data_IF_343919487444
#
_entry.id   IF_343919487444
#
_cell.length_a   1.000
_cell.length_b   1.000
_cell.length_c   1.000
_cell.angle_alpha   90.00
_cell.angle_beta   90.00
_cell.angle_gamma   90.00
#
_symmetry.space_group_name_H-M   'P 1'
#
loop_
_entity.id
_entity.type
_entity.pdbx_description
1 polymer ?
#
# COMPACT_ATOMS: atom_id res chain seq x y z
N UNK A 1 -2.15 -1.34 -24.00
CA UNK A 1 -1.71 -2.54 -23.33
C UNK A 1 -2.75 -2.47 -21.97
N UNK A 2 -3.95 -2.64 -21.82
CA UNK A 2 -4.56 -2.41 -20.06
C UNK A 2 -4.20 -3.68 -19.43
N UNK A 3 -3.89 -3.73 -18.39
CA UNK A 3 -2.95 -3.83 -17.12
C UNK A 3 -4.49 -3.86 -16.03
N UNK A 4 -4.76 -5.44 -15.81
CA UNK A 4 -5.93 -5.52 -14.75
C UNK A 4 -4.93 -6.57 -13.38
N UNK A 5 -5.01 -5.55 -12.24
CA UNK A 5 -4.83 -6.06 -11.02
C UNK A 5 -5.43 -6.42 -10.32
N UNK A 6 -5.80 -7.25 -9.99
CA UNK A 6 -6.81 -7.41 -8.52
C UNK A 6 -6.37 -7.17 -7.36
N UNK A 7 -7.63 -6.39 -6.16
CA UNK A 7 -6.84 -6.28 -4.93
C UNK A 7 -6.17 -7.23 -4.22
N UNK A 8 -6.37 -8.55 -4.50
CA UNK A 8 -6.16 -9.45 -3.91
C UNK A 8 -4.57 -9.95 -4.40
N UNK A 9 -4.41 -9.36 -5.42
CA UNK A 9 -2.86 -9.42 -5.98
C UNK A 9 -1.52 -8.29 -5.13
N UNK A 10 -2.25 -7.09 -5.50
CA UNK A 10 -1.49 -5.78 -4.54
C UNK A 10 -1.67 -6.53 -3.27
N UNK A 11 -2.34 -6.55 -2.35
CA UNK A 11 -2.49 -6.99 -1.19
C UNK A 11 -1.19 -8.24 -0.20
N UNK A 12 -0.90 -8.69 -1.49
CA UNK A 12 0.03 -9.85 -1.64
C UNK A 12 1.70 -9.49 -1.49
N UNK A 13 1.66 -7.91 -2.06
CA UNK A 13 2.58 -7.85 -2.44
C UNK A 13 3.04 -6.64 -1.26
N UNK A 14 4.59 -6.57 -0.77
CA UNK A 14 4.83 -5.67 0.19
C UNK A 14 5.28 -4.33 -0.20
N UNK A 15 4.98 -3.48 0.82
CA UNK A 15 5.28 -2.12 -0.07
C UNK A 15 6.61 -1.52 1.16
N UNK A 16 7.31 -1.01 0.03
CA UNK A 16 8.67 -0.39 0.13
C UNK A 16 8.38 1.13 0.06
N UNK A 17 8.81 1.77 0.80
CA UNK A 17 9.72 3.07 0.50
C UNK A 17 10.59 3.23 -0.09
N UNK A 18 10.90 3.82 -0.87
CA UNK A 18 12.12 3.83 -2.27
C UNK A 18 13.08 4.44 -1.44
N UNK A 19 12.55 5.58 -0.62
CA UNK A 19 13.84 6.64 -0.68
C UNK A 19 14.20 5.86 0.97
N UNK A 20 14.02 5.05 1.93
CA UNK A 20 14.72 4.50 3.05
C UNK A 20 14.83 2.87 2.78
N UNK A 21 14.22 3.04 1.69
CA UNK A 21 13.99 0.83 1.74
C UNK A 21 13.63 0.39 2.32
N UNK A 22 12.72 1.33 3.67
CA UNK A 22 11.70 0.93 4.53
C UNK A 22 10.88 -0.13 4.24
N UNK A 23 10.55 -1.00 4.46
CA UNK A 23 9.04 -2.34 4.31
C UNK A 23 8.18 -1.44 5.11
N UNK A 24 7.20 -1.06 4.55
CA UNK A 24 6.14 -0.66 5.70
C UNK A 24 5.13 -2.09 5.76
N UNK A 25 4.99 -3.04 5.46
CA UNK A 25 3.70 -3.99 5.49
C UNK A 25 3.19 -4.11 4.21
N UNK A 26 1.92 -4.73 4.38
CA UNK A 26 0.85 -5.15 3.27
C UNK A 26 0.21 -3.90 3.23
N UNK A 27 -0.81 -4.12 2.20
CA UNK A 27 -2.22 -3.10 1.98
C UNK A 27 -3.29 -3.60 2.82
N UNK A 28 -3.48 -3.10 3.84
CA UNK A 28 -4.71 -3.35 4.84
C UNK A 28 -6.14 -2.97 4.59
N UNK A 29 -6.36 -1.85 3.78
CA UNK A 29 -7.06 -0.80 3.71
C UNK A 29 -6.92 -0.34 2.58
N UNK A 30 -8.29 0.71 2.15
CA UNK A 30 -7.94 1.75 0.99
C UNK A 30 -9.12 2.56 1.55
N UNK A 31 -8.37 3.92 1.44
CA UNK A 31 -9.63 5.22 1.19
C UNK A 31 -10.02 5.38 0.04
N UNK A 32 -11.57 5.47 -0.25
CA UNK A 32 -11.84 5.63 -1.55
C UNK A 32 -13.02 6.40 -1.48
N UNK A 33 -13.00 7.70 -2.35
CA UNK A 33 -13.56 8.61 -2.45
C UNK A 33 -15.02 8.27 -3.16
N UNK A 34 -16.28 9.24 -2.91
CA UNK A 34 -17.06 9.14 -3.38
C UNK A 34 -17.54 9.10 -5.36
N UNK A 35 -16.43 9.35 -5.66
CA UNK A 35 -16.43 9.17 -7.63
C UNK A 35 -15.92 7.83 -7.93
N UNK A 36 -15.09 6.91 -6.86
CA UNK A 36 -14.52 5.78 -6.63
C UNK A 36 -13.21 5.53 -6.90
N UNK A 37 -12.63 6.77 -7.28
CA UNK A 37 -10.92 6.84 -6.93
C UNK A 37 -10.42 6.16 -5.83
N UNK A 38 -9.23 5.81 -5.44
CA UNK A 38 -8.33 5.42 -4.84
C UNK A 38 -7.79 6.53 -4.25
N UNK A 39 -8.34 6.71 -2.99
CA UNK A 39 -7.60 8.38 -2.10
C UNK A 39 -5.78 8.19 -1.90
N UNK A 40 -6.06 7.11 -0.57
CA UNK A 40 -5.02 6.45 0.16
C UNK A 40 -5.26 5.11 0.22
N UNK A 41 -3.26 4.33 0.21
CA UNK A 41 -3.67 3.02 0.77
C UNK A 41 -3.22 3.33 1.91
N UNK A 42 -4.04 2.03 2.76
CA UNK A 42 -3.55 1.95 4.31
C UNK A 42 -3.22 0.60 4.12
N UNK A 43 -1.43 1.07 5.12
CA UNK A 43 -0.22 0.07 4.82
C UNK A 43 -0.10 -0.32 6.35
N UNK A 44 0.11 -1.55 6.45
CA UNK A 44 0.41 -2.26 7.89
C UNK A 44 0.93 -3.59 7.91
N UNK A 45 1.64 -3.95 8.98
CA UNK A 45 1.93 -5.42 9.13
C UNK A 45 0.31 -6.04 9.81
N UNK A 46 0.28 -7.78 8.87
CA UNK A 46 -0.72 -8.14 9.77
C UNK A 46 -0.64 -8.71 11.14
N UNK A 47 0.37 -8.42 11.83
CA UNK A 47 0.61 -8.84 12.82
C UNK A 47 0.39 -7.35 13.49
N UNK A 48 0.38 -6.37 13.10
CA UNK A 48 -0.24 -5.26 13.87
C UNK A 48 -1.45 -4.73 13.71
N UNK A 49 -2.56 -5.88 13.54
CA UNK A 49 -3.76 -5.24 12.91
C UNK A 49 -4.33 -6.18 14.80
N UNK A 50 -3.26 -6.78 15.28
CA UNK A 50 -4.37 -8.04 16.38
C UNK A 50 -3.49 -6.94 17.19
N UNK A 51 -2.59 -6.00 17.37
CA UNK A 51 -2.29 -5.11 18.91
C UNK A 51 -2.94 -3.71 18.38
N UNK A 52 -3.33 -3.47 19.93
CA UNK A 52 -3.78 -1.92 19.85
C UNK A 52 -2.89 -0.98 19.47
N UNK A 53 -1.86 -1.04 19.92
CA UNK A 53 -0.72 -0.20 19.22
C UNK A 53 -0.21 -0.70 17.83
N UNK A 54 -1.00 -0.54 17.27
CA UNK A 54 -0.18 -0.85 15.62
C UNK A 54 0.01 0.09 15.24
N UNK A 55 0.97 0.75 14.22
CA UNK A 55 1.51 1.87 12.95
C UNK A 55 0.78 1.49 12.20
N UNK A 56 0.10 2.07 11.63
CA UNK A 56 -0.44 2.70 10.08
C UNK A 56 -0.11 3.59 9.52
N UNK A 57 0.34 3.27 8.11
CA UNK A 57 0.76 4.31 7.35
C UNK A 57 -0.14 4.59 5.83
N UNK A 58 -0.76 5.96 6.08
CA UNK A 58 -1.42 6.57 4.99
C UNK A 58 -0.73 6.94 3.51
N UNK A 59 -0.52 6.01 2.62
CA UNK A 59 0.21 6.46 1.62
C UNK A 59 -0.91 6.74 0.65
N UNK A 60 -0.48 7.86 0.27
CA UNK A 60 -1.50 8.58 -1.25
C UNK A 60 -1.04 7.78 -2.55
N UNK A 61 -2.34 7.52 -2.96
CA UNK A 61 -2.16 6.17 -4.37
C UNK A 61 -0.99 7.29 -5.07
N UNK A 62 -1.10 8.35 -5.15
CA UNK A 62 0.06 9.12 -6.04
C UNK A 62 1.26 8.73 -5.77
N UNK A 63 1.62 8.63 -5.07
CA UNK A 63 2.67 8.22 -4.12
C UNK A 63 3.53 6.83 -4.76
N UNK A 64 2.56 6.24 -5.09
CA UNK A 64 3.07 4.72 -6.10
C UNK A 64 4.05 5.02 -7.17
N UNK A 65 4.90 4.40 -7.33
CA UNK A 65 6.47 4.74 -8.18
C UNK A 65 6.36 3.42 -9.50
N UNK A 66 6.02 2.51 -8.35
CA UNK A 66 6.55 1.07 -9.07
C UNK A 66 5.20 -0.10 -8.76
N UNK A 67 4.54 -0.93 -9.46
CA UNK A 67 4.14 -2.12 -9.10
C UNK A 67 5.05 -3.02 -9.88
N UNK A 68 5.57 -4.01 -8.86
CA UNK A 68 6.15 -5.31 -9.34
C UNK A 68 5.43 -6.36 -9.03
N UNK A 69 6.22 -7.51 -9.35
CA UNK A 69 5.78 -8.73 -9.00
C UNK A 69 5.48 -9.38 -7.86
N UNK A 70 6.36 -8.47 -6.92
CA UNK A 70 6.35 -9.25 -5.19
C UNK A 70 6.22 -8.13 -4.55
N UNK A 71 6.39 -6.66 -4.93
CA UNK A 71 6.61 -5.24 -4.38
C UNK A 71 5.44 -4.13 -5.06
N UNK A 72 5.17 -3.17 -4.32
CA UNK A 72 5.10 -1.75 -4.82
C UNK A 72 5.91 -1.17 -3.48
N UNK A 73 6.74 -0.25 -4.53
CA UNK A 73 7.38 0.80 -4.76
C UNK A 73 6.74 1.65 -4.25
N UNK A 74 6.93 2.82 -3.21
CA UNK A 74 6.13 4.03 -3.02
C UNK A 74 7.74 4.58 -2.45
N UNK A 75 6.79 5.96 -2.65
CA UNK A 75 8.06 7.64 -2.32
C UNK A 75 7.60 8.30 -1.23
N UNK A 76 7.68 8.11 -0.08
CA UNK A 76 7.23 9.17 1.13
C UNK A 76 8.84 9.74 1.57
N UNK A 77 8.27 10.88 1.61
CA UNK A 77 9.44 12.16 2.32
C UNK A 77 9.48 11.81 3.62
#
# INVERSE_FOLDING_TARGET
MVIIMLMSDMQNKEVINQTTGANLGRIIDLDVNENGYINYLIVGSLKMIKKLSSTEYKVEYSSIKKIGKDVILVELN
#
